data_IF_216126243099
#
_entry.id   IF_216126243099
#
_cell.length_a   1.000
_cell.length_b   1.000
_cell.length_c   1.000
_cell.angle_alpha   90.00
_cell.angle_beta   90.00
_cell.angle_gamma   90.00
#
_symmetry.space_group_name_H-M   'P 1'
#
loop_
_entity.id
_entity.type
_entity.pdbx_description
1 polymer ?
#
# COMPACT_ATOMS: atom_id res chain seq x y z
N UNK A 1 11.59 -11.87 -4.73
CA UNK A 1 10.33 -11.79 -5.79
C UNK A 1 10.70 -12.12 -6.80
N UNK A 2 10.16 -13.28 -7.64
CA UNK A 2 10.49 -12.58 -9.31
C UNK A 2 10.17 -11.86 -9.92
N UNK A 3 10.77 -11.18 -10.81
CA UNK A 3 10.46 -10.51 -12.05
C UNK A 3 9.17 -10.43 -12.98
N UNK A 4 9.03 -11.54 -13.27
CA UNK A 4 7.82 -12.29 -13.77
C UNK A 4 6.41 -12.66 -12.89
N UNK A 5 6.45 -11.87 -12.01
CA UNK A 5 5.07 -11.42 -11.34
C UNK A 5 4.73 -9.65 -11.73
N UNK A 6 5.76 -8.67 -12.18
CA UNK A 6 5.31 -7.70 -12.28
C UNK A 6 5.00 -7.63 -14.09
N UNK A 7 5.63 -8.71 -14.79
CA UNK A 7 4.77 -8.54 -15.95
C UNK A 7 3.16 -8.97 -16.16
N UNK A 8 2.18 -9.57 -15.08
CA UNK A 8 1.13 -9.97 -14.71
C UNK A 8 -0.23 -8.56 -15.18
N UNK A 9 -0.94 -8.66 -15.68
CA UNK A 9 -2.14 -8.02 -15.75
C UNK A 9 -3.43 -7.88 -14.81
N UNK A 10 -3.25 -7.12 -14.14
CA UNK A 10 -3.31 -5.69 -14.84
C UNK A 10 -1.95 -4.99 -13.70
N UNK A 11 -0.94 -4.62 -14.44
CA UNK A 11 0.55 -4.25 -14.08
C UNK A 11 0.49 -3.16 -12.72
N UNK A 12 -0.59 -2.42 -13.11
CA UNK A 12 -0.62 -1.70 -11.79
C UNK A 12 -0.83 -2.38 -10.31
N UNK A 13 -1.51 -3.47 -10.43
CA UNK A 13 -1.77 -3.98 -8.90
C UNK A 13 -0.28 -5.15 -8.78
N UNK A 14 -0.58 -5.82 -10.13
CA UNK A 14 1.27 -6.80 -9.67
C UNK A 14 2.34 -6.04 -9.45
N UNK A 15 2.82 -4.61 -9.62
CA UNK A 15 4.01 -3.70 -9.48
C UNK A 15 3.66 -3.78 -7.59
N UNK A 16 2.24 -2.64 -7.40
CA UNK A 16 2.14 -2.85 -5.79
C UNK A 16 2.14 -4.19 -5.12
N UNK A 17 1.68 -5.29 -5.58
CA UNK A 17 2.40 -6.41 -4.95
C UNK A 17 3.67 -6.57 -4.75
N UNK A 18 4.84 -6.54 -6.08
CA UNK A 18 6.20 -6.92 -6.06
C UNK A 18 6.54 -5.57 -4.73
N UNK A 19 6.26 -4.61 -4.80
CA UNK A 19 7.22 -3.67 -3.57
C UNK A 19 7.00 -3.87 -2.74
N UNK A 20 5.43 -4.24 -2.28
CA UNK A 20 4.74 -4.82 -0.70
C UNK A 20 5.86 -5.94 -0.66
N UNK A 21 6.00 -6.80 -1.06
CA UNK A 21 6.98 -8.02 -0.88
C UNK A 21 8.12 -7.93 -0.67
N UNK A 22 8.67 -6.33 -1.37
CA UNK A 22 10.21 -6.35 -1.62
C UNK A 22 10.04 -5.79 0.16
N UNK A 23 9.45 -5.55 0.84
CA UNK A 23 9.30 -4.89 1.75
C UNK A 23 9.56 -6.09 2.89
N UNK A 24 10.70 -6.19 3.95
CA UNK A 24 10.90 -7.07 4.84
C UNK A 24 9.99 -7.05 5.89
N UNK A 25 9.44 -7.77 6.20
CA UNK A 25 8.35 -8.12 7.33
C UNK A 25 8.78 -8.98 8.37
N UNK A 26 9.86 -9.07 8.74
CA UNK A 26 10.50 -9.67 9.84
C UNK A 26 9.20 -9.25 11.11
N UNK A 27 8.89 -10.81 11.17
CA UNK A 27 8.13 -10.40 13.28
C UNK A 27 8.37 -9.31 13.94
N UNK A 28 7.59 -9.09 14.55
CA UNK A 28 7.94 -7.58 15.55
C UNK A 28 8.62 -6.29 14.88
N UNK A 29 8.71 -5.85 13.30
CA UNK A 29 9.00 -4.61 12.36
C UNK A 29 8.52 -4.48 12.00
N UNK A 30 6.79 -4.30 12.36
CA UNK A 30 5.87 -4.27 11.57
C UNK A 30 6.13 -2.12 11.05
N UNK A 31 6.75 -1.60 11.66
CA UNK A 31 7.20 -0.21 11.41
C UNK A 31 7.25 -0.23 10.05
N UNK A 32 7.85 -0.56 9.36
CA UNK A 32 8.81 -0.53 8.43
C UNK A 32 7.10 -0.78 7.24
N UNK A 33 6.80 -1.87 6.76
CA UNK A 33 5.43 -1.72 6.37
C UNK A 33 4.49 -0.71 6.56
N UNK A 34 4.11 -0.33 8.02
CA UNK A 34 3.44 0.96 8.54
C UNK A 34 4.27 2.25 7.68
N UNK A 35 4.69 2.13 7.20
CA UNK A 35 5.43 3.42 6.98
C UNK A 35 5.74 3.49 5.60
N UNK A 36 5.72 2.24 4.77
CA UNK A 36 5.20 2.24 3.40
C UNK A 36 4.03 2.44 2.81
N UNK A 37 2.92 1.72 3.53
CA UNK A 37 1.26 1.87 3.65
C UNK A 37 0.41 3.59 3.71
N UNK A 38 1.78 3.78 4.76
CA UNK A 38 1.59 5.58 4.97
C UNK A 38 1.91 6.06 4.00
N UNK A 39 2.85 6.16 3.08
CA UNK A 39 3.90 6.57 2.13
C UNK A 39 3.34 6.57 0.83
N UNK A 40 2.91 5.15 0.51
CA UNK A 40 1.93 4.62 -0.49
C UNK A 40 0.48 5.39 -0.46
N UNK A 41 -0.21 5.73 0.44
CA UNK A 41 -1.41 6.85 0.42
C UNK A 41 -0.99 8.38 0.38
N UNK A 42 -0.20 8.54 0.95
CA UNK A 42 0.19 10.21 0.93
C UNK A 42 1.06 10.89 -0.82
N UNK A 43 1.66 9.11 -1.41
CA UNK A 43 2.24 9.51 -2.46
C UNK A 43 0.90 9.54 -3.84
N UNK A 44 -0.23 9.03 -2.90
CA UNK A 44 -1.42 9.17 -4.09
C UNK A 44 -2.27 10.82 -3.80
N UNK A 45 -1.27 11.39 -2.86
CA UNK A 45 -2.32 12.38 -2.64
C UNK A 45 -3.92 12.19 -1.89
N UNK A 46 -3.81 11.17 -0.77
CA UNK A 46 -4.91 10.34 0.22
C UNK A 46 -4.68 11.33 1.24
N UNK A 47 -5.73 11.21 1.86
CA UNK A 47 -6.15 11.42 3.43
C UNK A 47 -5.52 10.23 4.18
N UNK A 48 -4.27 10.15 4.55
CA UNK A 48 -3.62 8.75 4.56
C UNK A 48 -3.33 9.12 6.64
N UNK A 49 -3.64 8.03 7.27
CA UNK A 49 -3.48 8.34 9.02
C UNK A 49 -2.84 6.95 9.70
N UNK A 50 -2.27 6.62 10.56
CA UNK A 50 -1.83 6.13 11.56
C UNK A 50 -2.64 6.01 12.84
N UNK A 51 -3.69 4.53 13.08
CA UNK A 51 -3.84 5.16 14.60
C UNK A 51 -2.81 4.25 15.49
N UNK A 52 -3.33 3.98 16.89
CA UNK A 52 -2.88 4.17 18.12
C UNK A 52 -2.19 2.09 18.19
N UNK A 53 -3.09 1.54 17.44
CA UNK A 53 -2.75 0.02 17.23
C UNK A 53 -1.69 -0.16 15.87
N UNK A 54 -1.00 1.16 15.26
CA UNK A 54 -0.75 0.79 13.60
C UNK A 54 -1.34 0.38 12.66
N UNK A 55 -2.80 0.24 12.88
CA UNK A 55 -3.75 0.43 11.85
C UNK A 55 -3.16 1.59 10.62
N UNK A 56 -3.14 1.33 9.33
CA UNK A 56 -3.09 2.32 8.33
C UNK A 56 -4.36 2.59 7.80
N UNK A 57 -4.64 3.96 7.62
CA UNK A 57 -6.24 4.05 6.32
C UNK A 57 -5.90 4.98 6.27
N UNK A 58 -6.33 4.59 4.79
CA UNK A 58 -6.04 5.78 3.94
C UNK A 58 -7.13 6.06 2.84
N UNK A 59 -8.06 7.12 2.87
CA UNK A 59 -9.64 7.92 2.56
C UNK A 59 -9.07 7.95 1.19
N UNK A 60 -10.37 7.59 0.72
CA UNK A 60 -10.50 7.71 -0.89
C UNK A 60 -11.94 8.55 -1.40
N UNK A 61 -11.52 10.06 -1.69
CA UNK A 61 -13.19 10.46 -1.57
C UNK A 61 -14.15 9.41 -2.94
N UNK A 62 -15.49 9.27 -2.43
CA UNK A 62 -15.99 8.50 -3.60
C UNK A 62 -16.43 9.04 -4.99
N UNK A 63 -16.16 8.43 -6.09
CA UNK A 63 -16.60 8.87 -7.15
C UNK A 63 -18.05 9.53 -7.78
N UNK A 64 -17.93 11.14 -7.64
CA UNK A 64 -19.07 11.32 -8.19
C UNK A 64 -20.02 10.64 -9.18
N UNK A 65 -21.36 10.19 -8.99
CA UNK A 65 -22.00 9.56 -10.12
C UNK A 65 -22.15 8.38 -9.55
N UNK A 66 -21.66 7.48 -8.55
CA UNK A 66 -22.51 5.93 -8.61
C UNK A 66 -22.97 6.33 -6.71
N UNK A 67 -24.01 6.65 -7.25
CA UNK A 67 -25.40 6.41 -5.80
C UNK A 67 -26.02 5.41 -6.38
#
# INVERSE_FOLDING_TARGET
>A
MSQAVRDLEPKALWNHFADLNAVPRPSKHEERVIAFAKAFGEGLGLPTEVDHAGNVIIRKPGTKGKE
#
